data_IF_102819738438
#
_entry.id   IF_102819738438
#
_cell.length_a   1.000
_cell.length_b   1.000
_cell.length_c   1.000
_cell.angle_alpha   90.00
_cell.angle_beta   90.00
_cell.angle_gamma   90.00
#
_symmetry.space_group_name_H-M   'P 1'
#
loop_
_entity.id
_entity.type
_entity.pdbx_description
1 polymer ?
#
# COMPACT_ATOMS: atom_id res chain seq x y z
N UNK A 1 -7.25 6.16 -23.33
CA UNK A 1 -6.50 5.33 -22.60
C UNK A 1 -7.41 5.27 -21.26
N UNK A 2 -8.10 4.01 -20.91
CA UNK A 2 -8.42 3.87 -18.84
C UNK A 2 -6.99 4.33 -18.28
N UNK A 3 -7.16 5.34 -16.86
CA UNK A 3 -6.22 4.92 -15.99
C UNK A 3 -6.90 3.76 -15.00
N UNK A 4 -5.79 2.97 -14.93
CA UNK A 4 -6.01 1.93 -13.48
C UNK A 4 -6.96 2.39 -12.48
N UNK A 5 -6.56 3.51 -11.55
CA UNK A 5 -7.42 4.21 -10.55
C UNK A 5 -8.73 4.34 -11.28
N UNK A 6 -9.32 4.45 -12.11
CA UNK A 6 -11.29 4.47 -12.34
C UNK A 6 -11.20 3.50 -12.38
N UNK A 7 -10.57 2.36 -13.15
CA UNK A 7 -11.22 0.58 -12.92
C UNK A 7 -11.36 0.46 -11.53
N UNK A 8 -10.46 0.65 -10.93
CA UNK A 8 -10.29 -0.06 -9.40
C UNK A 8 -11.62 0.65 -8.93
N UNK A 9 -11.58 2.50 -8.58
CA UNK A 9 -12.44 2.94 -8.02
C UNK A 9 -14.08 2.84 -8.87
N UNK A 10 -14.23 2.45 -10.29
CA UNK A 10 -15.52 2.08 -10.28
C UNK A 10 -15.97 0.55 -9.94
N UNK A 11 -15.19 -0.34 -9.88
CA UNK A 11 -15.17 -1.88 -8.98
C UNK A 11 -15.69 -1.24 -7.55
N UNK A 12 -15.21 -0.73 -6.86
CA UNK A 12 -15.54 -0.32 -5.60
C UNK A 12 -16.59 0.33 -5.21
N UNK A 13 -17.10 1.20 -6.03
CA UNK A 13 -18.27 2.02 -6.16
C UNK A 13 -19.18 0.88 -6.13
N UNK A 14 -19.43 -0.19 -7.21
CA UNK A 14 -19.96 -1.31 -7.65
C UNK A 14 -20.22 -2.22 -6.41
N UNK A 15 -19.15 -2.68 -5.85
CA UNK A 15 -19.26 -3.39 -4.73
C UNK A 15 -19.71 -2.70 -3.70
N UNK A 16 -19.74 -1.73 -2.86
CA UNK A 16 -20.49 -0.82 -2.08
C UNK A 16 -22.10 -0.46 -2.19
N UNK A 17 -21.90 -0.45 -3.69
CA UNK A 17 -23.58 -0.13 -4.34
C UNK A 17 -24.40 -1.71 -4.19
N UNK A 18 -23.73 -2.74 -4.60
CA UNK A 18 -24.48 -4.02 -4.27
C UNK A 18 -24.86 -4.25 -3.03
N UNK A 19 -24.15 -3.91 -1.90
CA UNK A 19 -24.13 -4.19 -0.75
C UNK A 19 -25.27 -3.17 0.48
N UNK A 20 -25.67 -2.20 -0.36
CA UNK A 20 -26.49 -1.15 -0.37
C UNK A 20 -25.55 -0.13 1.09
N UNK A 21 -24.53 0.22 0.71
CA UNK A 21 -23.44 0.72 1.86
C UNK A 21 -23.64 2.08 1.27
N UNK A 22 -23.92 2.81 2.50
CA UNK A 22 -22.88 4.60 1.87
C UNK A 22 -21.79 4.43 2.34
N UNK A 23 -20.97 5.83 1.60
CA UNK A 23 -19.68 6.15 2.08
C UNK A 23 -19.26 6.28 3.37
N UNK A 24 -20.27 6.61 3.62
CA UNK A 24 -19.57 7.24 5.47
C UNK A 24 -19.32 5.82 5.91
N UNK A 25 -20.33 4.60 5.77
CA UNK A 25 -20.06 3.14 6.57
C UNK A 25 -19.06 2.73 6.45
N UNK A 26 -18.63 2.67 4.92
CA UNK A 26 -17.54 2.10 4.24
C UNK A 26 -15.94 2.99 4.71
N UNK A 27 -16.35 4.05 4.95
CA UNK A 27 -14.92 5.15 5.02
C UNK A 27 -14.61 4.86 6.69
N UNK A 28 -15.95 4.44 7.48
CA UNK A 28 -15.31 4.61 8.98
C UNK A 28 -14.96 3.35 9.18
N UNK A 29 -15.53 2.32 8.53
CA UNK A 29 -14.59 1.25 8.72
C UNK A 29 -13.29 0.20 8.05
N UNK A 30 -12.88 1.42 6.85
CA UNK A 30 -11.64 1.28 6.67
C UNK A 30 -10.89 2.19 7.25
N UNK A 31 -11.27 3.09 8.17
CA UNK A 31 -10.37 3.91 8.57
C UNK A 31 -10.07 5.08 7.67
N UNK A 32 -10.41 5.41 6.73
CA UNK A 32 -10.47 6.62 6.09
C UNK A 32 -11.58 7.92 5.94
N UNK A 33 -11.06 8.78 5.05
CA UNK A 33 -12.18 9.69 5.32
C UNK A 33 -13.50 9.81 4.37
N UNK A 34 -14.53 10.20 4.32
CA UNK A 34 -15.54 10.29 3.71
C UNK A 34 -15.07 11.15 1.85
N UNK A 35 -14.76 11.84 2.15
CA UNK A 35 -14.43 12.81 1.00
C UNK A 35 -13.11 12.06 0.19
N UNK A 36 -12.74 11.58 0.88
CA UNK A 36 -10.86 10.57 0.31
C UNK A 36 -11.81 9.59 -0.66
N UNK A 37 -12.96 8.72 0.26
CA UNK A 37 -13.14 7.38 -0.54
C UNK A 37 -13.79 7.59 -1.61
N UNK A 38 -14.65 8.86 -1.46
CA UNK A 38 -15.74 9.33 -2.74
C UNK A 38 -14.54 9.39 -3.94
N UNK A 39 -13.24 10.60 -3.46
CA UNK A 39 -12.14 10.72 -4.62
C UNK A 39 -11.58 9.33 -5.19
N UNK A 40 -11.66 8.57 -4.14
CA UNK A 40 -11.03 6.87 -4.72
C UNK A 40 -12.46 6.75 -5.56
N UNK A 41 -13.29 6.25 -5.33
CA UNK A 41 -14.22 5.72 -6.47
C UNK A 41 -14.57 6.32 -7.45
N UNK A 42 -14.17 7.60 -7.76
CA UNK A 42 -14.09 8.59 -8.58
C UNK A 42 -13.23 8.34 -10.08
N UNK A 43 -11.68 7.87 -8.96
CA UNK A 43 -10.97 7.32 -9.92
C UNK A 43 -9.72 8.57 -9.82
N UNK A 44 -10.10 9.57 -9.01
CA UNK A 44 -9.72 11.27 -9.12
C UNK A 44 -8.00 11.26 -7.72
N UNK A 45 -8.32 9.89 -7.02
CA UNK A 45 -7.06 9.66 -6.57
C UNK A 45 -6.55 8.29 -7.01
N UNK A 46 -5.07 8.38 -6.50
CA UNK A 46 -4.44 6.62 -6.49
C UNK A 46 -4.68 6.64 -4.87
N UNK A 47 -5.05 5.01 -4.63
CA UNK A 47 -5.64 4.87 -3.10
C UNK A 47 -3.75 3.79 -2.81
N UNK A 48 -3.24 3.96 -1.73
CA UNK A 48 -1.76 3.60 -1.47
C UNK A 48 -2.65 1.99 -1.33
N UNK A 49 -1.35 0.99 -1.62
CA UNK A 49 -1.56 -0.58 -1.29
C UNK A 49 -2.80 -0.69 0.19
N UNK A 50 -1.65 0.01 1.16
CA UNK A 50 -2.47 -0.23 2.56
C UNK A 50 -3.63 0.28 2.38
N UNK A 51 -4.33 1.04 2.25
CA UNK A 51 -5.84 1.69 1.73
C UNK A 51 -6.50 0.98 1.24
N UNK A 52 -6.11 0.44 0.14
CA UNK A 52 -6.58 -0.45 -0.96
C UNK A 52 -7.10 -1.67 -0.25
N UNK A 53 -6.19 -2.58 0.72
CA UNK A 53 -6.59 -3.04 1.12
C UNK A 53 -7.20 -2.81 2.73
N UNK A 54 -7.64 -1.98 2.91
CA UNK A 54 -8.54 -1.59 4.33
C UNK A 54 -9.92 -1.18 3.96
N UNK A 55 -9.99 -1.02 2.48
CA UNK A 55 -11.35 -0.61 1.87
C UNK A 55 -11.66 -1.93 1.41
N UNK A 56 -11.02 -3.17 0.89
CA UNK A 56 -11.26 -4.47 0.76
C UNK A 56 -11.76 -5.38 2.13
N UNK A 57 -11.16 -5.23 3.14
CA UNK A 57 -11.58 -5.75 4.61
C UNK A 57 -12.81 -4.74 4.86
N UNK A 58 -13.21 -3.54 4.59
CA UNK A 58 -14.28 -2.47 4.97
C UNK A 58 -15.27 -3.68 4.24
N UNK A 59 -15.15 -3.83 2.88
CA UNK A 59 -16.26 -4.27 1.95
C UNK A 59 -16.35 -5.50 2.29
N UNK A 60 -15.56 -6.58 2.95
CA UNK A 60 -15.50 -8.54 2.97
C UNK A 60 -15.05 -9.06 1.74
N UNK A 61 -14.55 -8.61 1.43
CA UNK A 61 -13.53 -8.94 0.05
C UNK A 61 -12.11 -9.10 0.19
N UNK A 62 -11.66 -10.11 -0.60
CA UNK A 62 -10.33 -10.11 -0.77
C UNK A 62 -9.71 -9.02 -1.91
N UNK A 63 -8.64 -8.70 -1.91
CA UNK A 63 -7.93 -7.98 -2.92
C UNK A 63 -8.17 -8.84 -4.14
N UNK A 64 -7.60 -9.74 -4.25
CA UNK A 64 -7.81 -10.77 -5.53
C UNK A 64 -8.86 -10.94 -6.09
N UNK A 65 -10.33 -10.70 -5.81
CA UNK A 65 -11.37 -10.74 -6.01
C UNK A 65 -11.64 -9.22 -6.69
N UNK A 66 -11.52 -8.24 -6.22
CA UNK A 66 -11.19 -6.93 -6.77
C UNK A 66 -10.37 -6.71 -7.93
N UNK A 67 -8.89 -7.34 -7.79
CA UNK A 67 -8.52 -7.16 -9.11
C UNK A 67 -9.12 -8.08 -10.09
N UNK A 68 -10.07 -9.23 -9.82
CA UNK A 68 -9.82 -9.92 -11.18
C UNK A 68 -11.68 -8.92 -11.59
N UNK A 69 -12.50 -8.37 -10.67
CA UNK A 69 -13.18 -7.89 -11.69
C UNK A 69 -12.73 -6.71 -12.35
N UNK A 70 -11.34 -5.94 -11.62
CA UNK A 70 -11.17 -5.02 -12.28
C UNK A 70 -10.05 -5.48 -13.56
N UNK A 71 -9.65 -6.50 -13.70
CA UNK A 71 -8.86 -7.08 -15.07
C UNK A 71 -10.50 -7.60 -15.98
N UNK A 72 -11.59 -7.54 -15.78
CA UNK A 72 -12.70 -7.65 -16.50
C UNK A 72 -13.22 -6.58 -17.02
N UNK A 73 -13.33 -5.94 -16.72
CA UNK A 73 -13.72 -4.35 -16.60
C UNK A 73 -12.80 -3.64 -17.86
N UNK A 74 -11.02 -4.00 -17.25
CA UNK A 74 -9.98 -3.20 -17.99
C UNK A 74 -10.05 -4.24 -19.53
N UNK A 75 -10.70 -5.22 -19.58
CA UNK A 75 -10.66 -6.30 -20.85
C UNK A 75 -11.69 -5.40 -21.85
N UNK A 76 -12.53 -4.86 -21.25
CA UNK A 76 -13.36 -4.33 -22.14
C UNK A 76 -13.02 -3.00 -22.85
N UNK A 77 -12.24 -2.06 -22.21
CA UNK A 77 -11.87 -0.70 -22.12
C UNK A 77 -10.64 -0.34 -23.12
N UNK A 78 -9.84 -1.31 -22.47
CA UNK A 78 -8.60 -1.54 -23.48
C UNK A 78 -8.90 -2.50 -25.09
N UNK A 79 -8.19 -1.26 -25.78
CA UNK A 79 -7.74 -1.86 -26.76
C UNK A 79 -7.39 -3.25 -27.37
N UNK A 80 -7.70 -4.08 -27.94
CA UNK A 80 -7.62 -5.12 -27.69
C UNK A 80 -5.59 -5.65 -28.85
N UNK A 81 -4.53 -5.64 -28.49
CA UNK A 81 -3.81 -5.66 -29.53
C UNK A 81 -3.80 -6.48 -30.07
N UNK A 82 -3.71 -6.94 -31.10
CA UNK A 82 -3.65 -8.18 -32.12
C UNK A 82 -2.68 -8.62 -31.65
N UNK A 83 -2.57 -10.40 -30.56
CA UNK A 83 -1.50 -10.85 -30.47
C UNK A 83 -0.98 -11.15 -32.15
N UNK A 84 0.38 -10.63 -32.45
CA UNK A 84 0.85 -10.73 -33.47
C UNK A 84 1.32 -12.25 -33.42
N UNK A 85 1.63 -12.92 -34.51
CA UNK A 85 1.60 -14.11 -34.54
C UNK A 85 2.51 -14.90 -33.70
N UNK A 86 2.37 -16.17 -32.90
CA UNK A 86 3.17 -16.88 -31.99
C UNK A 86 4.62 -17.57 -32.66
N UNK A 87 4.20 -17.07 -33.85
CA UNK A 87 5.62 -17.77 -35.04
C UNK A 87 7.25 -16.67 -34.55
N UNK A 88 7.35 -15.96 -34.35
CA UNK A 88 8.70 -15.32 -33.80
C UNK A 88 9.00 -16.11 -32.33
N UNK A 89 7.96 -16.42 -31.09
CA UNK A 89 8.45 -17.17 -30.02
C UNK A 89 8.94 -18.56 -30.00
N UNK A 90 8.92 -19.29 -31.22
CA UNK A 90 9.44 -20.92 -31.51
C UNK A 90 11.05 -20.74 -31.37
N UNK A 91 11.72 -19.45 -30.90
CA UNK A 91 12.78 -19.05 -31.71
C UNK A 91 14.03 -18.85 -30.12
N UNK A 92 12.68 -18.85 -28.97
CA UNK A 92 13.21 -18.71 -27.63
C UNK A 92 13.58 -19.73 -27.48
N UNK A 93 14.21 -20.42 -27.77
CA UNK A 93 14.91 -21.71 -27.30
C UNK A 93 14.58 -21.57 -25.21
N UNK A 94 13.94 -23.11 -24.57
CA UNK A 94 14.89 -22.65 -23.41
C UNK A 94 15.95 -23.00 -23.32
N UNK A 95 16.40 -21.66 -22.77
CA UNK A 95 18.20 -21.74 -22.08
C UNK A 95 17.61 -22.73 -20.82
N UNK A 96 18.09 -23.73 -21.06
CA UNK A 96 18.55 -25.14 -19.86
C UNK A 96 18.98 -24.46 -18.93
N UNK A 97 18.30 -24.44 -18.04
CA UNK A 97 19.28 -23.56 -16.86
C UNK A 97 19.62 -24.86 -16.52
N UNK A 98 21.19 -25.18 -17.04
CA UNK A 98 22.13 -25.98 -16.59
C UNK A 98 21.99 -26.38 -15.14
N UNK A 99 21.51 -26.97 -14.29
CA UNK A 99 21.91 -27.53 -13.20
C UNK A 99 23.38 -27.84 -13.37
N UNK A 100 23.97 -26.60 -12.35
CA UNK A 100 25.58 -27.36 -12.44
C UNK A 100 25.63 -28.61 -11.76
N UNK A 101 25.98 -29.28 -12.48
CA UNK A 101 26.35 -30.43 -11.93
C UNK A 101 27.60 -30.38 -10.76
N UNK A 102 27.65 -31.19 -10.05
CA UNK A 102 28.40 -30.94 -9.31
C UNK A 102 29.62 -30.46 -9.54
N UNK A 103 29.97 -29.36 -8.63
CA UNK A 103 31.53 -28.75 -8.68
C UNK A 103 31.43 -28.50 -7.37
N UNK A 104 32.72 -28.61 -6.61
CA UNK A 104 33.25 -29.49 -5.59
C UNK A 104 33.01 -28.34 -4.16
N UNK A 105 32.26 -29.05 -3.43
CA UNK A 105 32.12 -28.55 -1.78
C UNK A 105 33.16 -27.63 -1.41
N UNK A 106 33.18 -26.31 -1.67
CA UNK A 106 34.32 -25.23 -0.83
C UNK A 106 34.43 -25.33 0.47
N UNK A 107 34.94 -26.38 1.04
CA UNK A 107 35.37 -26.61 2.36
C UNK A 107 35.75 -24.81 3.30
N UNK A 108 34.65 -24.63 3.45
CA UNK A 108 34.99 -23.08 4.87
C UNK A 108 35.95 -23.87 5.75
N UNK A 109 36.98 -23.78 5.37
CA UNK A 109 37.69 -23.81 6.45
C UNK A 109 38.03 -23.01 7.90
N UNK A 110 38.14 -23.34 8.88
CA UNK A 110 37.84 -21.95 9.80
C UNK A 110 38.79 -21.48 9.67
N UNK A 111 38.78 -19.98 9.76
CA UNK A 111 39.56 -19.18 9.33
C UNK A 111 40.91 -18.91 10.84
N UNK A 112 42.00 -19.80 10.99
CA UNK A 112 43.04 -19.75 11.56
C UNK A 112 43.25 -18.20 11.65
N UNK A 113 43.34 -17.63 12.98
CA UNK A 113 43.86 -15.88 12.81
C UNK A 113 45.43 -15.95 12.52
N UNK A 114 45.69 -15.27 11.52
CA UNK A 114 46.40 -15.05 10.93
C UNK A 114 46.95 -13.21 10.93
N UNK A 115 47.67 -12.89 11.52
CA UNK A 115 47.69 -11.33 11.07
C UNK A 115 47.27 -10.50 10.77
N UNK A 116 46.44 -9.56 10.76
CA UNK A 116 46.20 -8.54 9.28
C UNK A 116 47.26 -7.33 9.32
N UNK A 117 47.49 -8.30 8.19
CA UNK A 117 48.51 -6.78 7.27
C UNK A 117 47.98 -6.04 6.74
N UNK A 118 47.69 -4.27 7.22
CA UNK A 118 46.90 -3.30 7.14
C UNK A 118 47.37 -3.00 5.63
N UNK A 119 46.41 -3.57 4.91
CA UNK A 119 46.69 -2.86 3.12
C UNK A 119 46.72 -1.49 2.87
N UNK A 120 47.68 -0.46 3.08
CA UNK A 120 47.27 1.12 3.23
C UNK A 120 46.00 1.09 2.15
N UNK A 121 45.30 2.14 1.89
CA UNK A 121 44.53 2.64 0.77
C UNK A 121 44.77 3.30 0.37
N UNK A 122 44.87 3.01 -1.58
CA UNK A 122 45.28 3.72 -2.72
C UNK A 122 44.30 5.04 -2.69
N UNK A 123 45.44 6.31 -3.06
CA UNK A 123 44.25 7.61 -3.01
C UNK A 123 43.68 7.25 -4.30
N UNK A 124 42.21 7.46 -4.56
CA UNK A 124 41.51 7.88 -5.64
C UNK A 124 40.10 7.82 -5.38
N UNK A 125 39.65 7.21 -4.60
CA UNK A 125 38.60 6.88 -4.60
C UNK A 125 37.67 7.93 -3.86
N UNK A 126 36.26 8.33 -4.24
CA UNK A 126 35.82 9.54 -3.67
C UNK A 126 34.77 8.75 -2.96
N UNK A 127 34.87 9.25 -1.75
CA UNK A 127 34.25 8.63 -0.69
C UNK A 127 32.77 9.49 -0.60
N UNK A 128 31.86 8.64 -0.74
CA UNK A 128 30.48 9.51 -0.44
C UNK A 128 30.35 9.53 1.04
N UNK A 129 30.02 10.42 1.41
CA UNK A 129 29.46 10.52 2.88
C UNK A 129 28.17 10.69 3.21
N UNK A 130 27.64 9.29 4.17
CA UNK A 130 26.72 8.88 4.30
C UNK A 130 26.30 9.70 5.67
N UNK A 131 25.29 10.58 5.94
CA UNK A 131 25.16 11.44 7.19
C UNK A 131 24.95 10.42 7.95
N UNK A 132 24.94 10.61 9.11
CA UNK A 132 24.65 9.73 10.53
C UNK A 132 22.97 10.31 11.10
N UNK A 133 22.31 8.78 11.40
CA UNK A 133 21.22 8.99 12.01
C UNK A 133 21.29 10.21 13.16
N UNK A 134 20.81 11.15 13.48
CA UNK A 134 21.27 11.84 14.71
C UNK A 134 20.09 11.29 15.44
N UNK A 135 20.09 10.10 16.41
CA UNK A 135 19.29 9.56 17.35
C UNK A 135 19.40 10.87 18.42
N UNK A 136 17.96 11.38 19.30
CA UNK A 136 18.27 12.11 20.03
C UNK A 136 16.74 11.43 20.88
N UNK A 137 17.33 11.18 22.12
CA UNK A 137 16.48 10.98 22.73
C UNK A 137 16.38 11.84 24.47
N UNK A 138 15.24 11.89 25.46
CA UNK A 138 15.28 12.77 26.67
C UNK A 138 15.22 14.47 26.45
N UNK A 139 13.95 14.54 27.08
CA UNK A 139 13.16 14.17 28.04
C UNK A 139 12.89 15.54 29.01
N UNK A 140 11.69 16.04 29.46
CA UNK A 140 11.04 16.80 30.37
C UNK A 140 11.26 18.13 30.23
N UNK A 141 10.62 19.34 30.80
CA UNK A 141 9.73 19.66 31.19
C UNK A 141 9.54 20.87 31.86
N UNK A 142 8.39 21.20 31.62
CA UNK A 142 8.27 23.18 32.30
C UNK A 142 6.80 23.53 31.58
N UNK A 143 5.95 24.59 32.23
CA UNK A 143 4.72 24.52 32.18
C UNK A 143 4.49 25.95 31.47
N UNK A 144 3.26 26.15 31.24
CA UNK A 144 2.18 27.33 31.94
C UNK A 144 1.69 27.79 30.06
N UNK A 145 0.14 27.40 29.76
CA UNK A 145 -0.85 28.44 29.22
C UNK A 145 -2.25 27.86 29.81
N UNK A 146 -2.52 28.89 30.19
CA UNK A 146 -3.96 28.78 30.61
C UNK A 146 -4.98 29.49 29.92
N UNK A 147 -5.66 28.44 29.44
CA UNK A 147 -7.22 28.67 29.04
C UNK A 147 -8.30 28.33 29.85
N UNK A 148 -8.67 28.92 30.63
CA UNK A 148 -10.24 29.18 31.01
C UNK A 148 -11.07 29.41 30.02
N UNK A 149 -11.58 28.28 29.99
CA UNK A 149 -13.37 28.63 29.45
C UNK A 149 -14.45 27.92 30.05
N UNK A 150 -15.24 28.58 30.39
CA UNK A 150 -16.08 27.94 31.83
C UNK A 150 -17.02 26.89 31.28
N UNK A 151 -17.80 25.96 32.34
CA UNK A 151 -19.26 25.22 32.25
C UNK A 151 -20.61 26.12 31.93
N UNK A 152 -21.19 25.41 31.23
CA UNK A 152 -22.59 26.23 31.32
C UNK A 152 -23.44 24.80 31.60
N UNK A 153 -23.67 23.83 32.66
CA UNK A 153 -24.33 22.71 32.31
C UNK A 153 -25.98 23.46 32.79
N UNK A 154 -27.18 22.74 32.05
CA UNK A 154 -28.68 22.78 32.30
C UNK A 154 -29.16 21.78 31.90
N UNK A 155 -30.03 20.67 32.52
CA UNK A 155 -30.68 19.88 33.21
C UNK A 155 -31.99 20.37 32.95
N UNK A 156 -32.96 19.55 32.72
CA UNK A 156 -33.82 18.74 32.64
C UNK A 156 -34.74 19.31 31.48
N UNK A 157 -36.17 18.72 31.11
CA UNK A 157 -36.92 17.59 31.11
C UNK A 157 -38.22 17.71 30.62
N UNK A 158 -39.07 17.39 29.46
CA UNK A 158 -40.24 16.83 29.86
C UNK A 158 -41.02 16.19 28.87
N UNK A 159 -40.86 15.01 28.62
CA UNK A 159 -42.30 14.35 28.52
C UNK A 159 -43.47 14.42 27.22
N UNK A 160 -43.32 13.45 26.87
CA UNK A 160 -45.22 13.17 26.37
C UNK A 160 -45.76 13.90 25.25
N UNK A 161 -45.99 13.41 23.98
CA UNK A 161 -47.25 13.64 23.43
C UNK A 161 -47.89 12.39 22.43
N UNK A 162 -48.53 11.72 22.77
CA UNK A 162 -49.64 10.74 21.57
C UNK A 162 -50.63 11.75 21.71
N UNK A 163 -50.71 11.83 20.19
CA UNK A 163 -52.35 11.97 19.57
C UNK A 163 -52.22 11.88 17.53
N UNK A 164 -52.94 11.21 16.90
CA UNK A 164 -54.18 10.02 16.63
C UNK A 164 -53.58 9.51 15.81
#
# INVERSE_FOLDING_TARGET
MSLLRRVIGGVLRRLRLRQGRTLREVAEAAGVSVPYLSEVERGRKEASSEVLAAICRALGIHLSDLLEEARDDLRRVEPRIPAAPRAGLARLERAEVGRPDAAPAARVAPRAGGPLLHLAPRPGGTTLRVGRPTSAVHGRSGPRTRVALGCGRARAGARALTVV
#
